data_IF_196085956469
#
_entry.id   IF_196085956469
#
_cell.length_a   1.000
_cell.length_b   1.000
_cell.length_c   1.000
_cell.angle_alpha   90.00
_cell.angle_beta   90.00
_cell.angle_gamma   90.00
#
_symmetry.space_group_name_H-M   'P 1'
#
loop_
_entity.id
_entity.type
_entity.pdbx_description
1 polymer ?
#
# COMPACT_ATOMS: atom_id res chain seq x y z
N UNK A 1 7.48 -14.27 -18.89
CA UNK A 1 7.80 -12.78 -18.42
C UNK A 1 7.86 -12.98 -17.22
N UNK A 2 9.51 -12.54 -17.09
CA UNK A 2 10.15 -12.70 -15.79
C UNK A 2 10.38 -11.53 -14.76
N UNK A 3 10.34 -11.95 -13.53
CA UNK A 3 10.15 -11.02 -12.26
C UNK A 3 10.67 -9.62 -12.34
N UNK A 4 12.22 -9.21 -13.23
CA UNK A 4 12.89 -8.79 -13.80
C UNK A 4 12.23 -7.88 -14.49
N UNK A 5 11.73 -8.16 -15.91
CA UNK A 5 10.57 -7.97 -17.04
C UNK A 5 9.48 -6.99 -16.43
N UNK A 6 8.79 -7.82 -16.01
CA UNK A 6 7.89 -7.06 -15.13
C UNK A 6 7.70 -6.06 -14.42
N UNK A 7 8.99 -6.06 -13.48
CA UNK A 7 8.98 -4.52 -12.63
C UNK A 7 10.15 -3.60 -13.94
N UNK A 8 10.37 -4.01 -14.56
CA UNK A 8 11.09 -2.79 -15.81
C UNK A 8 9.92 -1.89 -16.28
N UNK A 9 8.99 -3.30 -16.78
CA UNK A 9 8.09 -2.40 -17.73
C UNK A 9 6.87 -1.75 -16.63
N UNK A 10 6.81 -2.01 -15.23
CA UNK A 10 5.56 -1.36 -14.76
C UNK A 10 6.58 0.30 -13.79
N UNK A 11 7.82 0.09 -13.58
CA UNK A 11 8.36 1.57 -13.40
C UNK A 11 8.47 2.32 -14.38
N UNK A 12 8.85 1.78 -15.68
CA UNK A 12 8.75 2.41 -16.71
C UNK A 12 7.26 3.47 -16.86
N UNK A 13 6.17 2.54 -16.97
CA UNK A 13 4.96 3.35 -16.89
C UNK A 13 4.58 3.86 -15.48
N UNK A 14 4.99 3.68 -14.38
CA UNK A 14 4.70 4.89 -13.08
C UNK A 14 5.22 6.04 -13.58
N UNK A 15 6.87 5.84 -13.85
CA UNK A 15 8.14 6.60 -13.91
C UNK A 15 7.42 7.84 -15.35
N UNK A 16 6.72 7.57 -16.41
CA UNK A 16 6.26 7.88 -17.48
C UNK A 16 5.10 8.61 -18.03
N UNK A 17 4.36 7.96 -17.25
CA UNK A 17 2.72 7.91 -17.16
C UNK A 17 2.06 9.68 -17.10
N UNK A 18 1.85 10.45 -17.75
CA UNK A 18 1.49 11.68 -17.02
C UNK A 18 0.30 11.61 -15.77
N UNK A 19 -0.53 10.42 -16.04
CA UNK A 19 -1.56 10.50 -14.66
C UNK A 19 -0.66 10.26 -13.44
N UNK A 20 0.65 9.95 -13.67
CA UNK A 20 1.52 9.81 -12.18
C UNK A 20 1.77 11.46 -11.59
N UNK A 21 1.61 13.03 -12.27
CA UNK A 21 1.02 13.97 -11.83
C UNK A 21 0.12 14.53 -12.05
N UNK A 22 -0.38 15.51 -11.02
CA UNK A 22 -1.55 16.24 -10.51
C UNK A 22 -1.47 17.27 -11.83
N UNK A 23 -2.90 17.12 -12.93
CA UNK A 23 -3.14 17.99 -13.98
C UNK A 23 -3.09 19.09 -13.50
N UNK A 24 -3.56 19.92 -14.53
CA UNK A 24 -3.93 21.69 -14.61
C UNK A 24 -5.06 21.78 -13.98
N UNK A 25 -6.24 21.12 -14.57
CA UNK A 25 -7.78 20.96 -14.10
C UNK A 25 -7.91 20.17 -13.00
N UNK A 26 -7.13 19.40 -12.07
CA UNK A 26 -7.45 18.91 -11.04
C UNK A 26 -6.32 19.64 -9.98
N UNK A 27 -5.71 20.53 -10.48
CA UNK A 27 -4.68 21.37 -9.40
C UNK A 27 -5.69 22.06 -8.26
N UNK A 28 -5.65 21.92 -6.85
CA UNK A 28 -6.37 22.78 -5.98
C UNK A 28 -5.69 24.43 -6.29
N UNK A 29 -4.69 24.18 -6.15
CA UNK A 29 -3.62 25.40 -6.36
C UNK A 29 -2.93 25.26 -7.71
N UNK A 30 -2.40 26.84 -8.58
CA UNK A 30 -2.46 26.43 -9.86
C UNK A 30 -0.71 25.99 -9.54
N UNK A 31 0.21 26.21 -8.89
CA UNK A 31 1.39 25.99 -8.26
C UNK A 31 1.56 24.26 -8.20
N UNK A 32 0.42 23.67 -8.00
CA UNK A 32 0.34 22.37 -7.88
C UNK A 32 0.10 21.42 -9.37
N UNK A 33 0.14 22.54 -10.28
CA UNK A 33 -0.45 21.64 -11.48
C UNK A 33 1.04 20.93 -12.38
N UNK A 34 1.34 19.68 -12.43
CA UNK A 34 2.53 18.85 -12.65
C UNK A 34 3.61 18.14 -11.55
N UNK A 35 2.37 18.39 -10.67
CA UNK A 35 3.41 17.70 -8.88
C UNK A 35 3.24 15.92 -9.52
N UNK A 36 4.42 15.55 -9.24
CA UNK A 36 4.66 14.48 -9.28
C UNK A 36 4.39 13.54 -8.20
N UNK A 37 3.40 12.71 -8.32
CA UNK A 37 3.15 12.23 -7.03
C UNK A 37 3.57 11.16 -6.40
N UNK A 38 4.19 10.21 -7.32
CA UNK A 38 4.68 8.96 -6.89
C UNK A 38 6.59 8.68 -7.42
N UNK A 39 7.08 8.02 -6.90
CA UNK A 39 8.82 7.74 -7.53
C UNK A 39 8.58 6.50 -7.73
N UNK A 40 9.59 5.87 -8.29
CA UNK A 40 9.88 4.36 -9.09
C UNK A 40 9.17 3.49 -7.94
N UNK A 41 8.08 2.56 -8.24
CA UNK A 41 8.42 0.89 -7.13
C UNK A 41 9.18 0.22 -6.32
N UNK A 42 8.54 -0.21 -5.47
CA UNK A 42 9.22 -1.79 -5.31
C UNK A 42 8.37 -2.79 -5.36
N UNK A 43 9.06 -3.87 -5.25
CA UNK A 43 8.23 -4.86 -5.86
C UNK A 43 8.43 -5.97 -4.58
N UNK A 44 7.51 -7.02 -4.11
CA UNK A 44 8.10 -8.46 -3.59
C UNK A 44 6.81 -8.96 -4.33
N UNK A 45 7.32 -10.66 -4.22
CA UNK A 45 6.46 -11.79 -4.79
C UNK A 45 6.63 -12.83 -3.68
N UNK A 46 5.07 -13.43 -3.36
CA UNK A 46 4.89 -14.45 -2.21
C UNK A 46 4.23 -15.45 -3.16
N UNK A 47 4.24 -16.70 -2.40
CA UNK A 47 3.78 -18.02 -2.78
C UNK A 47 2.12 -17.75 -2.31
N UNK A 48 1.38 -17.99 -3.66
CA UNK A 48 -0.25 -17.75 -3.33
C UNK A 48 -0.84 -18.80 -2.12
N UNK A 49 0.22 -19.89 -1.62
CA UNK A 49 0.23 -20.82 -0.93
C UNK A 49 0.80 -20.85 0.60
N UNK A 50 1.22 -19.66 0.56
CA UNK A 50 2.26 -19.14 1.32
C UNK A 50 0.96 -19.14 3.40
N UNK A 51 1.91 -20.12 4.00
CA UNK A 51 0.74 -20.07 5.09
C UNK A 51 0.38 -18.98 5.97
N UNK A 52 1.34 -17.79 5.42
CA UNK A 52 0.45 -16.39 5.94
C UNK A 52 -0.79 -15.67 5.50
N UNK A 53 -0.81 -16.36 4.41
CA UNK A 53 -2.70 -16.12 3.82
C UNK A 53 -3.20 -17.63 4.11
N UNK A 54 -2.67 -18.77 3.71
CA UNK A 54 -3.75 -19.44 4.44
C UNK A 54 -3.90 -19.70 5.99
N UNK A 55 -3.80 -19.56 6.51
CA UNK A 55 -3.53 -19.46 8.09
C UNK A 55 -3.91 -18.40 8.54
N UNK A 56 -2.12 -17.61 8.77
CA UNK A 56 -2.39 -16.42 9.77
C UNK A 56 -2.97 -15.06 9.77
N UNK A 57 -2.84 -14.85 8.36
CA UNK A 57 -4.15 -13.44 8.69
C UNK A 57 -5.89 -14.43 9.05
N UNK A 58 -5.76 -15.15 8.73
CA UNK A 58 -7.46 -15.37 9.07
C UNK A 58 -7.52 -15.59 10.50
N UNK A 59 -6.36 -15.99 11.34
CA UNK A 59 -6.71 -15.64 12.75
C UNK A 59 -7.18 -14.48 13.43
N UNK A 60 -8.18 -14.66 14.29
CA UNK A 60 -8.22 -13.26 14.87
C UNK A 60 -7.22 -12.56 15.94
N UNK A 61 -7.54 -11.23 15.53
CA UNK A 61 -6.28 -10.19 16.23
C UNK A 61 -4.98 -9.95 14.93
N UNK A 62 -4.93 -10.51 14.44
CA UNK A 62 -3.82 -11.15 12.77
C UNK A 62 -4.74 -10.19 11.86
N UNK A 63 -5.58 -10.47 11.06
CA UNK A 63 -6.78 -9.53 10.26
C UNK A 63 -8.02 -9.97 10.92
N UNK A 64 -8.60 -11.39 10.05
CA UNK A 64 -9.93 -11.44 10.38
C UNK A 64 -9.76 -12.86 10.29
N UNK A 65 -11.27 -14.24 10.55
CA UNK A 65 -11.67 -15.14 10.34
C UNK A 65 -11.92 -15.31 9.01
N UNK A 66 -12.85 -13.92 8.42
CA UNK A 66 -13.27 -13.65 7.49
C UNK A 66 -12.87 -13.53 6.12
N UNK A 67 -11.29 -13.15 6.20
CA UNK A 67 -10.36 -12.96 5.24
C UNK A 67 -9.78 -14.12 4.17
N UNK A 68 -9.99 -13.78 2.86
CA UNK A 68 -10.15 -14.66 1.76
C UNK A 68 -8.59 -14.84 1.45
N UNK A 69 -7.90 -16.01 1.52
CA UNK A 69 -6.70 -16.39 0.74
C UNK A 69 -6.76 -15.95 -0.78
N UNK A 70 -5.66 -16.31 -1.33
CA UNK A 70 -5.74 -15.58 -2.76
C UNK A 70 -6.48 -16.86 -3.80
N UNK A 71 -6.20 -18.37 -2.83
CA UNK A 71 -7.15 -19.02 -3.51
C UNK A 71 -8.25 -18.68 -3.67
N UNK A 72 -9.19 -18.03 -2.73
CA UNK A 72 -10.75 -17.91 -2.93
C UNK A 72 -11.03 -16.68 -3.76
N UNK A 73 -9.68 -15.89 -4.08
CA UNK A 73 -9.64 -14.66 -5.04
C UNK A 73 -9.81 -15.35 -6.82
N UNK A 74 -8.80 -16.13 -6.77
CA UNK A 74 -8.49 -16.48 -8.25
C UNK A 74 -7.88 -18.23 -7.79
N UNK A 75 -9.07 -19.10 -8.34
CA UNK A 75 -8.56 -20.71 -8.69
C UNK A 75 -7.57 -20.40 -8.95
N UNK A 76 -6.37 -21.81 -8.64
CA UNK A 76 -5.35 -22.19 -9.47
C UNK A 76 -3.96 -20.88 -9.46
N UNK A 77 -4.26 -20.30 -8.62
CA UNK A 77 -2.96 -19.20 -8.23
C UNK A 77 -2.30 -19.52 -7.64
N UNK A 78 -0.73 -18.94 -8.21
CA UNK A 78 0.68 -19.41 -7.86
C UNK A 78 1.24 -17.98 -6.92
N UNK A 79 1.02 -16.74 -7.52
CA UNK A 79 2.25 -15.97 -6.74
C UNK A 79 1.04 -14.84 -6.52
N UNK A 80 1.22 -14.52 -5.24
CA UNK A 80 0.77 -12.53 -4.98
C UNK A 80 1.98 -11.73 -5.42
N UNK A 81 1.76 -11.03 -6.74
CA UNK A 81 2.53 -9.77 -6.94
C UNK A 81 1.83 -8.52 -5.81
N UNK A 82 3.27 -7.76 -4.89
CA UNK A 82 3.04 -6.66 -4.10
C UNK A 82 4.34 -6.02 -4.60
N UNK A 83 3.13 -4.79 -4.95
CA UNK A 83 3.81 -3.57 -4.76
C UNK A 83 3.42 -2.10 -4.32
N UNK A 84 4.76 -0.96 -4.12
CA UNK A 84 4.50 -0.34 -3.15
C UNK A 84 5.13 1.00 -4.01
N UNK A 85 4.24 2.20 -3.83
CA UNK A 85 4.59 3.44 -5.03
C UNK A 85 4.43 4.23 -3.83
N UNK A 86 6.00 4.79 -3.23
CA UNK A 86 6.31 5.85 -2.46
C UNK A 86 5.84 6.95 -3.29
N UNK A 87 5.92 8.38 -2.11
CA UNK A 87 5.44 9.39 -2.46
C UNK A 87 6.85 9.94 -2.67
N UNK A 88 6.59 11.45 -3.45
CA UNK A 88 8.01 11.93 -3.82
C UNK A 88 8.36 12.65 -2.29
N UNK A 89 9.59 13.16 -2.54
CA UNK A 89 10.09 14.09 -1.74
C UNK A 89 9.29 15.35 -1.60
N UNK A 90 8.66 15.78 -2.59
CA UNK A 90 7.75 17.14 -2.67
C UNK A 90 6.62 16.71 -2.02
N UNK A 91 5.76 15.96 -2.11
CA UNK A 91 4.92 15.35 -1.23
C UNK A 91 5.20 14.85 -0.21
N UNK A 92 6.20 14.57 0.79
CA UNK A 92 6.41 14.20 2.34
C UNK A 92 6.69 15.59 2.68
N UNK A 93 7.21 16.47 1.90
CA UNK A 93 8.04 17.82 2.58
C UNK A 93 6.63 18.36 2.37
N UNK A 94 6.00 19.14 1.60
CA UNK A 94 5.21 19.71 1.71
C UNK A 94 4.02 18.91 3.27
N UNK A 95 3.91 18.39 3.58
CA UNK A 95 3.02 17.72 4.63
C UNK A 95 4.06 17.95 6.06
N UNK A 96 5.14 18.19 5.93
CA UNK A 96 6.09 18.58 7.15
C UNK A 96 6.42 20.19 7.44
N UNK A 97 6.38 20.73 6.03
CA UNK A 97 6.31 22.69 6.03
C UNK A 97 5.08 23.38 6.23
N UNK A 98 3.96 21.98 6.38
CA UNK A 98 2.49 22.69 6.74
C UNK A 98 2.82 23.89 7.65
N UNK A 99 2.10 25.22 7.34
CA UNK A 99 1.40 26.01 8.23
C UNK A 99 0.56 25.52 9.07
N UNK A 100 0.38 25.65 10.40
CA UNK A 100 -1.05 25.60 11.33
C UNK A 100 -2.55 25.90 10.76
N UNK A 101 -2.56 26.71 9.69
CA UNK A 101 -4.02 26.83 9.34
C UNK A 101 -4.50 25.98 8.75
N UNK A 102 -5.94 25.83 8.95
CA UNK A 102 -6.51 24.94 8.63
C UNK A 102 -6.92 25.04 7.12
N UNK A 103 -6.72 23.64 6.32
CA UNK A 103 -6.63 23.84 4.50
C UNK A 103 -7.83 24.28 4.45
N UNK A 104 -9.55 24.00 5.27
CA UNK A 104 -10.00 24.37 4.86
C UNK A 104 -11.12 24.45 6.31
N UNK A 105 -11.92 25.81 6.47
CA UNK A 105 -12.15 25.81 7.88
C UNK A 105 -12.88 25.05 8.30
N UNK A 106 -13.69 23.89 7.83
CA UNK A 106 -14.92 23.27 8.28
C UNK A 106 -14.43 21.82 8.23
N UNK A 107 -12.97 21.52 7.82
CA UNK A 107 -12.07 19.61 8.07
C UNK A 107 -10.84 20.37 8.66
N UNK A 108 -11.02 20.36 10.12
CA UNK A 108 -9.41 19.65 10.47
C UNK A 108 -8.95 18.49 10.15
N UNK A 109 -8.83 18.67 8.78
CA UNK A 109 -7.64 17.65 7.86
C UNK A 109 -6.20 18.45 7.30
N UNK A 110 -5.20 18.12 8.63
CA UNK A 110 -3.97 18.90 9.05
C UNK A 110 -3.00 18.00 8.21
N UNK A 111 -3.72 18.37 6.55
CA UNK A 111 -2.79 17.63 5.52
C UNK A 111 -2.72 18.62 4.57
N UNK A 112 -1.13 18.50 3.67
CA UNK A 112 -0.95 19.49 2.60
C UNK A 112 -1.87 19.25 1.61
N UNK A 113 -2.04 20.19 0.69
CA UNK A 113 -2.46 19.64 -0.59
C UNK A 113 -1.90 18.81 -1.52
N UNK A 114 -0.57 18.95 -1.31
CA UNK A 114 0.04 18.37 -2.31
C UNK A 114 -0.25 16.93 -1.96
N UNK A 115 -0.58 16.42 -0.43
CA UNK A 115 -0.67 15.24 0.03
C UNK A 115 -2.33 14.93 -0.01
N UNK A 116 -3.04 15.60 -0.06
CA UNK A 116 -4.58 15.46 -0.76
C UNK A 116 -4.61 14.81 -2.44
N UNK A 117 -3.77 15.77 -2.81
CA UNK A 117 -3.81 14.80 -4.61
C UNK A 117 -3.12 13.53 -4.56
N UNK A 118 -2.34 13.08 -3.76
CA UNK A 118 -1.43 12.06 -3.78
C UNK A 118 -2.37 10.93 -2.82
N UNK A 119 -3.24 11.90 -1.83
CA UNK A 119 -4.54 10.83 -1.73
C UNK A 119 -5.77 10.37 -2.34
N UNK A 120 -6.26 11.31 -3.40
CA UNK A 120 -6.98 11.19 -4.04
C UNK A 120 -6.68 10.77 -5.41
N UNK A 121 -5.95 11.85 -6.21
CA UNK A 121 -5.53 11.89 -7.83
C UNK A 121 -4.69 10.00 -7.63
N UNK A 122 -3.92 9.86 -6.73
CA UNK A 122 -3.08 9.13 -6.36
C UNK A 122 -3.50 7.79 -6.53
N UNK A 123 -4.90 7.77 -5.60
CA UNK A 123 -5.68 6.18 -5.74
C UNK A 123 -5.99 5.84 -6.94
N UNK A 124 -6.47 7.03 -8.12
CA UNK A 124 -6.79 6.76 -9.26
C UNK A 124 -5.70 6.37 -10.15
N UNK A 125 -4.51 6.67 -9.68
CA UNK A 125 -3.15 6.31 -10.59
C UNK A 125 -2.76 5.03 -10.00
N UNK A 126 -2.97 4.76 -8.79
CA UNK A 126 -2.61 3.15 -8.26
C UNK A 126 -3.64 1.99 -9.18
N UNK A 127 -4.92 2.41 -9.08
CA UNK A 127 -5.60 1.38 -9.80
C UNK A 127 -5.49 1.30 -11.24
N UNK A 128 -4.61 2.76 -11.96
CA UNK A 128 -3.99 1.97 -13.31
C UNK A 128 -2.86 1.65 -13.06
N UNK A 129 -2.04 1.72 -12.82
CA UNK A 129 -0.97 0.46 -12.26
C UNK A 129 -1.75 -0.87 -12.07
N UNK A 130 -2.35 -1.22 -11.29
CA UNK A 130 -2.40 -2.58 -11.23
C UNK A 130 -3.34 -3.16 -12.38
N UNK A 131 -4.26 -2.46 -13.43
CA UNK A 131 -4.36 -2.56 -14.39
C UNK A 131 -3.54 -2.92 -15.16
N UNK A 132 -2.49 -2.24 -15.79
CA UNK A 132 -1.35 -2.24 -16.08
C UNK A 132 -0.54 -3.55 -15.92
N UNK A 133 -0.51 -3.86 -14.25
CA UNK A 133 -0.05 -4.90 -14.24
C UNK A 133 -0.35 -6.27 -14.83
N UNK A 134 -2.17 -6.14 -14.54
CA UNK A 134 -3.27 -7.65 -15.22
C UNK A 134 -3.11 -7.16 -16.63
N UNK A 135 -3.00 -5.93 -17.15
CA UNK A 135 -2.60 -6.44 -18.78
C UNK A 135 -1.85 -6.93 -19.62
N UNK A 136 -0.37 -6.54 -18.51
CA UNK A 136 0.95 -7.77 -19.25
C UNK A 136 0.88 -8.95 -18.97
N UNK A 137 0.21 -8.82 -17.65
CA UNK A 137 -0.26 -10.78 -17.76
C UNK A 137 -1.36 -11.26 -18.66
N UNK A 138 -2.28 -10.56 -18.66
CA UNK A 138 -3.52 -11.10 -19.98
C UNK A 138 -2.38 -11.53 -21.15
N UNK A 139 -1.50 -10.89 -21.41
CA UNK A 139 -0.56 -10.70 -22.85
C UNK A 139 0.15 -11.96 -22.95
N UNK A 140 0.84 -12.56 -21.36
CA UNK A 140 1.35 -13.47 -21.80
C UNK A 140 0.63 -14.97 -21.18
N UNK A 141 -1.10 -14.60 -21.79
CA UNK A 141 -1.82 -15.29 -21.50
C UNK A 141 -1.89 -15.90 -19.59
N UNK A 142 -1.66 -15.31 -18.79
CA UNK A 142 -2.03 -15.63 -17.56
C UNK A 142 -3.23 -15.32 -16.55
N UNK A 143 -3.94 -15.72 -15.85
CA UNK A 143 -5.03 -15.02 -15.55
C UNK A 143 -4.66 -14.22 -13.93
N UNK A 144 -5.15 -13.26 -14.01
CA UNK A 144 -5.26 -12.42 -12.89
C UNK A 144 -6.45 -11.21 -12.27
N UNK A 145 -6.21 -11.43 -10.59
CA UNK A 145 -6.95 -10.32 -10.01
C UNK A 145 -6.39 -9.43 -9.30
N UNK A 146 -6.81 -8.47 -9.50
CA UNK A 146 -6.53 -7.35 -7.98
C UNK A 146 -7.87 -7.36 -6.80
N UNK A 147 -8.05 -7.70 -5.84
CA UNK A 147 -9.03 -8.16 -4.89
C UNK A 147 -9.57 -6.47 -4.71
N UNK A 148 -8.48 -5.41 -4.60
CA UNK A 148 -9.41 -4.13 -4.66
C UNK A 148 -9.95 -3.52 -5.35
N UNK A 149 -9.85 -4.05 -6.90
CA UNK A 149 -10.97 -3.18 -8.27
C UNK A 149 -11.76 -4.43 -8.95
N UNK A 150 -11.54 -6.07 -7.89
CA UNK A 150 -12.32 -7.19 -8.33
C UNK A 150 -14.01 -6.46 -8.02
N UNK A 151 -13.88 -6.27 -7.14
CA UNK A 151 -16.01 -5.81 -7.03
C UNK A 151 -16.60 -7.09 -5.97
N UNK A 152 -15.45 -7.85 -5.73
CA UNK A 152 -15.46 -8.83 -4.63
C UNK A 152 -14.96 -8.48 -2.94
N UNK A 153 -14.19 -7.58 -3.29
CA UNK A 153 -14.04 -6.90 -1.82
C UNK A 153 -15.05 -6.90 -0.84
N UNK A 154 -14.72 -6.94 0.44
CA UNK A 154 -16.06 -6.58 1.34
C UNK A 154 -15.25 -6.02 3.06
N UNK A 155 -15.92 -5.25 3.20
CA UNK A 155 -15.51 -4.67 4.54
C UNK A 155 -16.34 -5.18 5.33
N UNK A 156 -15.60 -6.02 6.17
CA UNK A 156 -15.81 -6.63 7.43
C UNK A 156 -16.07 -5.23 8.92
N UNK A 157 -15.34 -4.60 9.16
CA UNK A 157 -15.60 -3.35 10.11
C UNK A 157 -14.88 -2.30 9.20
N UNK A 158 -15.13 -0.97 9.67
CA UNK A 158 -14.86 0.05 9.18
C UNK A 158 -12.85 0.25 9.02
N UNK A 159 -12.38 -0.68 9.52
CA UNK A 159 -10.97 -0.81 9.57
C UNK A 159 -10.29 -2.58 8.73
N UNK A 160 -11.01 -3.05 8.70
CA UNK A 160 -11.16 -4.85 8.50
C UNK A 160 -11.76 -4.84 6.89
N UNK A 161 -11.38 -5.56 6.49
CA UNK A 161 -11.48 -6.35 5.01
C UNK A 161 -11.35 -7.40 4.43
N UNK A 162 -11.40 -8.15 3.27
CA UNK A 162 -11.80 -9.73 3.33
C UNK A 162 -10.23 -9.37 2.46
N UNK A 163 -9.50 -8.39 2.70
CA UNK A 163 -8.46 -8.50 1.75
C UNK A 163 -7.24 -7.10 2.55
N UNK A 164 -5.81 -7.65 2.05
CA UNK A 164 -5.13 -6.50 3.53
C UNK A 164 -4.13 -6.73 2.59
N UNK A 165 -3.95 -5.13 1.71
CA UNK A 165 -2.64 -4.60 0.95
C UNK A 165 -0.97 -4.59 1.62
N UNK A 166 -1.56 -4.13 2.92
CA UNK A 166 -0.44 -4.27 4.11
C UNK A 166 0.33 -5.67 4.18
N UNK A 167 -0.64 -6.09 4.67
CA UNK A 167 -0.17 -8.11 5.01
C UNK A 167 0.08 -8.47 3.60
N UNK A 168 -0.42 -8.37 2.67
CA UNK A 168 0.39 -9.26 1.38
C UNK A 168 1.26 -8.43 0.73
N UNK A 169 1.82 -7.05 1.27
CA UNK A 169 3.22 -6.80 1.18
C UNK A 169 4.34 -7.22 2.37
N UNK A 170 3.66 -7.10 3.06
CA UNK A 170 4.58 -8.45 4.42
C UNK A 170 4.54 -9.77 3.91
N UNK A 171 3.77 -10.62 3.36
CA UNK A 171 4.50 -11.70 2.80
C UNK A 171 5.19 -11.70 1.59
N UNK A 172 5.19 -10.91 0.89
CA UNK A 172 6.11 -10.47 -0.31
C UNK A 172 7.30 -9.89 0.02
N UNK A 173 7.64 -9.75 1.52
CA UNK A 173 9.37 -9.61 1.79
C UNK A 173 9.15 -8.25 1.32
N UNK A 174 8.43 -6.82 1.22
CA UNK A 174 8.76 -5.51 0.97
C UNK A 174 8.98 -5.04 2.47
N UNK A 175 8.23 -5.37 3.75
CA UNK A 175 8.72 -5.25 4.82
C UNK A 175 7.98 -5.13 6.23
N UNK A 176 8.41 -4.78 7.37
CA UNK A 176 7.42 -4.96 8.85
C UNK A 176 6.41 -4.11 9.17
N UNK A 177 5.32 -4.37 9.99
CA UNK A 177 4.84 -3.38 10.85
C UNK A 177 5.51 -2.52 11.83
N UNK A 178 4.85 -1.45 11.61
CA UNK A 178 5.33 -0.27 13.22
C UNK A 178 4.06 -0.16 14.18
N UNK A 179 4.91 0.56 14.99
CA UNK A 179 3.69 1.42 16.12
C UNK A 179 2.28 1.53 15.69
N UNK A 180 2.39 2.42 14.59
CA UNK A 180 1.53 3.02 13.82
C UNK A 180 0.78 2.03 13.45
N UNK A 181 0.97 0.97 12.55
CA UNK A 181 0.05 -0.18 12.07
C UNK A 181 0.69 0.29 10.78
N UNK A 182 1.07 0.96 9.90
CA UNK A 182 1.98 1.21 8.89
C UNK A 182 2.81 -0.10 8.29
N UNK A 183 2.80 -0.13 7.08
CA UNK A 183 4.03 -0.93 6.80
C UNK A 183 5.18 -0.08 6.55
N UNK A 184 6.26 -0.61 7.13
CA UNK A 184 7.93 0.30 6.78
C UNK A 184 8.52 -0.48 6.24
N UNK A 185 8.61 -0.14 4.65
CA UNK A 185 9.68 -0.66 3.77
C UNK A 185 10.78 -0.10 3.84
N UNK A 186 11.59 -0.74 2.58
CA UNK A 186 13.28 0.36 2.54
C UNK A 186 12.94 1.92 2.13
N UNK A 187 11.98 2.21 1.57
CA UNK A 187 11.70 3.08 1.04
C UNK A 187 10.66 4.21 1.68
N UNK A 188 11.15 3.79 3.38
CA UNK A 188 9.86 4.35 4.70
C UNK A 188 8.36 3.98 4.06
N UNK A 189 7.38 4.28 4.81
CA UNK A 189 5.86 3.90 5.05
C UNK A 189 4.96 5.23 4.34
N UNK A 190 5.85 6.18 3.61
CA UNK A 190 4.94 7.15 3.08
C UNK A 190 4.26 6.58 1.30
N UNK A 191 3.55 6.15 1.27
CA UNK A 191 2.87 5.91 0.21
C UNK A 191 1.79 5.13 -0.13
N UNK A 192 1.57 3.96 -1.75
CA UNK A 192 0.44 3.12 -1.40
C UNK A 192 0.89 1.96 -1.68
N UNK A 193 -0.13 0.72 -1.17
CA UNK A 193 0.25 -0.59 -1.54
C UNK A 193 -1.06 -1.19 -2.26
N UNK A 194 -0.52 -2.01 -3.56
CA UNK A 194 -1.07 -2.64 -4.73
C UNK A 194 -0.85 -4.17 -4.47
N UNK A 195 -1.70 -4.90 -4.96
CA UNK A 195 -1.54 -6.34 -4.71
C UNK A 195 -2.37 -7.04 -6.18
N UNK A 196 -1.59 -7.83 -6.73
CA UNK A 196 -2.15 -8.69 -8.32
C UNK A 196 -2.10 -10.09 -7.56
N UNK A 197 -3.28 -11.13 -7.88
CA UNK A 197 -3.08 -12.22 -7.79
C UNK A 197 -2.78 -13.16 -9.13
N UNK A 198 -2.29 -13.97 -9.48
CA UNK A 198 -1.91 -14.65 -10.63
C UNK A 198 -1.71 -16.30 -10.94
N UNK A 199 -2.42 -16.86 -11.41
CA UNK A 199 -1.72 -18.11 -12.25
C UNK A 199 -0.25 -18.20 -12.52
N UNK A 200 0.54 -17.21 -12.91
CA UNK A 200 1.71 -17.05 -13.21
C UNK A 200 2.60 -17.01 -12.00
N UNK A 201 3.69 -18.21 -12.56
CA UNK A 201 4.62 -18.86 -11.57
C UNK A 201 5.57 -17.68 -11.52
N UNK A 202 6.21 -16.88 -10.78
CA UNK A 202 7.16 -15.51 -10.42
C UNK A 202 8.35 -16.66 -9.33
N UNK A 203 9.47 -15.78 -9.90
CA UNK A 203 10.29 -16.23 -8.18
C UNK A 203 9.98 -15.45 -7.07
N UNK A 204 9.39 -16.53 -5.90
CA UNK A 204 9.19 -15.40 -4.41
C UNK A 204 10.35 -14.86 -3.90
N UNK A 205 9.72 -13.77 -3.41
CA UNK A 205 11.03 -12.24 -3.04
C UNK A 205 11.07 -12.82 -1.56
N UNK A 206 12.69 -13.33 -1.20
CA UNK A 206 13.22 -13.98 0.50
C UNK A 206 12.32 -12.66 1.15
N UNK A 207 11.90 -12.83 2.87
CA UNK A 207 11.45 -12.09 3.33
C UNK A 207 12.65 -11.96 4.26
N UNK A 208 13.62 -10.89 4.67
CA UNK A 208 14.56 -10.77 5.53
C UNK A 208 14.06 -10.90 6.83
N UNK A 209 13.42 -10.70 7.32
CA UNK A 209 12.68 -10.47 8.70
C UNK A 209 11.95 -11.84 8.88
N UNK A 210 12.02 -11.91 10.45
CA UNK A 210 11.53 -12.69 11.66
C UNK A 210 10.38 -12.54 12.22
N UNK A 211 10.45 -10.71 12.32
CA UNK A 211 9.20 -10.74 13.41
C UNK A 211 8.43 -9.28 12.34
N UNK A 212 7.00 -9.16 13.06
CA UNK A 212 6.17 -8.68 12.40
C UNK A 212 6.53 -6.88 12.35
N UNK A 213 7.32 -6.69 13.64
CA UNK A 213 7.72 -5.24 13.95
C UNK A 213 9.30 -4.86 13.60
N UNK A 214 9.56 -6.24 13.32
CA UNK A 214 11.29 -5.78 13.32
C UNK A 214 12.28 -4.59 12.77
N UNK A 215 11.36 -3.65 11.39
CA UNK A 215 12.03 -2.47 11.12
C UNK A 215 11.58 -1.03 12.14
N UNK A 216 10.52 -1.13 12.90
CA UNK A 216 9.90 -0.19 14.32
C UNK A 216 11.22 -0.02 14.86
N UNK A 217 11.57 0.88 14.81
CA UNK A 217 12.66 2.05 16.01
C UNK A 217 12.33 2.13 17.32
N UNK A 218 10.86 1.96 17.73
CA UNK A 218 9.70 2.41 18.42
C UNK A 218 10.06 3.99 19.17
N UNK A 219 10.52 4.73 18.08
CA UNK A 219 11.40 6.25 18.33
C UNK A 219 9.93 6.96 18.72
N UNK A 220 8.74 6.63 18.52
CA UNK A 220 7.64 7.59 18.92
C UNK A 220 7.15 8.24 18.44
N UNK A 221 7.61 8.74 17.27
CA UNK A 221 7.28 9.95 16.17
C UNK A 221 5.58 10.04 15.74
N UNK A 222 5.14 8.54 15.49
CA UNK A 222 3.97 8.38 15.21
C UNK A 222 2.78 8.50 16.23
N UNK A 223 3.29 8.65 17.43
CA UNK A 223 2.53 8.92 18.86
C UNK A 223 2.37 9.99 18.77
N UNK A 224 3.01 11.12 19.02
CA UNK A 224 3.40 12.61 18.75
C UNK A 224 2.92 12.72 17.94
N UNK A 225 2.67 12.70 16.63
CA UNK A 225 2.16 13.39 15.64
C UNK A 225 0.75 12.61 15.39
N UNK A 226 0.06 11.88 16.22
CA UNK A 226 -1.19 11.42 15.67
C UNK A 226 -2.60 12.51 16.78
N UNK A 227 -2.83 12.79 15.79
CA UNK A 227 -3.81 14.02 16.34
C UNK A 227 -4.97 13.50 16.69
N UNK A 228 -5.66 12.19 16.79
CA UNK A 228 -6.02 11.46 17.89
C UNK A 228 -5.63 10.98 18.90
N UNK A 229 -4.91 11.20 19.27
CA UNK A 229 -3.58 10.06 20.62
C UNK A 229 -4.03 8.74 20.15
N UNK A 230 -4.19 8.24 19.40
CA UNK A 230 -4.64 6.82 19.57
C UNK A 230 -3.20 6.00 19.00
N UNK A 231 -2.29 6.22 19.51
CA UNK A 231 -0.94 5.48 19.43
C UNK A 231 -0.30 6.00 20.81
N UNK A 232 -0.53 4.43 21.49
CA UNK A 232 0.76 4.32 23.35
C UNK A 232 1.71 3.23 22.70
N UNK A 233 2.73 4.19 22.60
CA UNK A 233 4.28 3.17 22.56
C UNK A 233 4.25 2.06 23.91
N UNK A 234 3.92 2.36 25.08
CA UNK A 234 4.17 1.43 25.96
C UNK A 234 3.73 0.01 25.89
N UNK A 235 2.40 0.04 25.57
CA UNK A 235 1.81 -0.98 24.63
C UNK A 235 2.29 -1.70 23.50
N UNK A 236 3.70 -1.30 23.03
CA UNK A 236 3.93 -1.81 22.07
C UNK A 236 3.52 -1.95 20.65
N UNK A 237 4.11 -2.60 19.62
CA UNK A 237 3.94 -2.46 18.34
C UNK A 237 2.30 -3.01 18.15
N UNK A 238 2.35 -4.27 18.85
CA UNK A 238 1.24 -5.10 18.65
C UNK A 238 -0.17 -4.62 18.97
N UNK A 239 -0.21 -3.80 20.36
CA UNK A 239 -1.16 -3.17 21.07
C UNK A 239 -1.14 -1.23 21.06
N UNK A 240 -0.05 -1.30 20.32
CA UNK A 240 0.11 0.43 20.72
C UNK A 240 -0.89 1.39 20.25
N UNK A 241 -1.50 0.47 18.70
CA UNK A 241 -2.94 1.17 18.34
C UNK A 241 -4.19 1.27 18.16
N UNK A 242 -5.16 1.82 19.20
CA UNK A 242 -6.48 1.77 19.23
C UNK A 242 -6.83 2.52 17.98
N UNK A 243 -7.82 1.73 17.03
CA UNK A 243 -8.45 2.32 16.07
C UNK A 243 -10.28 2.47 16.52
N UNK A 244 -10.12 2.74 17.65
CA UNK A 244 -11.75 3.03 18.17
C UNK A 244 -11.71 4.45 18.01
N UNK A 245 -10.80 5.16 18.27
CA UNK A 245 -10.67 6.52 18.25
C UNK A 245 -10.82 7.28 17.20
#
# INVERSE_FOLDING_TARGET
MTNEELIAKVTHFVQTSPDNHVSAEDAIYPELAGLKMYDAPIFGFAAADDTLFTESFKREGVIHPAYMAPAEWLGGCKTVISFFLPFTAAVRESNRSKTDEPYAPDISLKCSPAWLHARIEGQAFMDKVTDFVQQLLERENYESVCPTTSGKLRMITPYISTWSERHAAYAAGLGTFGLSKGLITKKGMAGRFGSVITNADFQTTPRPYHDPFEYCTMCGVCMIKCPANAIDKEKGCALGKDQTI
#
